data_IF_687783475023
#
_entry.id   IF_687783475023
#
_cell.length_a   1.000
_cell.length_b   1.000
_cell.length_c   1.000
_cell.angle_alpha   90.00
_cell.angle_beta   90.00
_cell.angle_gamma   90.00
#
_symmetry.space_group_name_H-M   'P 1'
#
loop_
_entity.id
_entity.type
_entity.pdbx_description
1 polymer ?
#
# COMPACT_ATOMS: atom_id res chain seq x y z
N UNK A 1 8.02 14.37 -23.45
CA UNK A 1 7.66 14.71 -22.30
C UNK A 1 8.55 16.33 -21.76
N UNK A 2 8.52 16.94 -21.02
CA UNK A 2 9.08 18.06 -20.80
C UNK A 2 9.41 18.16 -19.09
N UNK A 3 10.36 19.09 -18.63
CA UNK A 3 10.92 19.70 -17.53
C UNK A 3 10.71 20.41 -17.40
N UNK A 4 10.08 21.67 -16.75
CA UNK A 4 10.57 23.12 -16.57
C UNK A 4 10.45 23.88 -17.84
N UNK A 5 10.45 23.45 -18.33
CA UNK A 5 10.12 23.99 -20.06
C UNK A 5 11.02 23.69 -21.36
N UNK A 6 12.10 22.71 -20.48
CA UNK A 6 13.03 22.30 -21.35
C UNK A 6 12.25 20.42 -21.93
N UNK A 7 11.90 20.44 -23.52
CA UNK A 7 11.69 19.79 -23.95
C UNK A 7 12.28 18.19 -24.49
N UNK A 8 12.18 17.32 -23.74
CA UNK A 8 12.70 15.66 -23.35
C UNK A 8 11.70 15.22 -23.77
N UNK A 9 12.54 14.52 -25.80
CA UNK A 9 11.86 13.79 -26.78
C UNK A 9 11.81 12.61 -26.26
N UNK A 10 11.12 11.98 -25.35
CA UNK A 10 10.97 10.48 -25.51
C UNK A 10 10.22 9.84 -26.19
N UNK A 11 10.65 8.91 -27.46
CA UNK A 11 9.19 8.51 -28.01
C UNK A 11 9.25 7.15 -27.94
N UNK A 12 8.26 6.82 -27.04
CA UNK A 12 7.63 5.26 -27.06
C UNK A 12 7.14 5.05 -28.05
N UNK A 13 7.69 3.97 -28.81
CA UNK A 13 6.80 3.07 -30.55
C UNK A 13 6.54 1.64 -29.82
N UNK A 14 5.26 1.82 -30.04
CA UNK A 14 4.93 -0.02 -29.32
C UNK A 14 5.39 -0.62 -30.52
N UNK A 15 6.16 -1.44 -30.79
CA UNK A 15 6.36 -2.73 -32.03
C UNK A 15 5.09 -2.99 -32.95
N UNK A 16 5.55 -2.94 -34.29
CA UNK A 16 4.64 -3.00 -35.14
C UNK A 16 4.11 -4.66 -34.86
N UNK A 17 4.75 -5.49 -34.94
CA UNK A 17 4.80 -6.90 -35.13
C UNK A 17 3.73 -8.33 -33.95
N UNK A 18 3.34 -7.30 -33.10
CA UNK A 18 2.50 -8.17 -31.84
C UNK A 18 1.84 -9.01 -31.82
N UNK A 19 1.57 -9.84 -31.50
CA UNK A 19 0.35 -10.92 -32.03
C UNK A 19 -1.01 -9.52 -31.17
N UNK A 20 -2.00 -9.56 -31.18
CA UNK A 20 -3.53 -8.84 -30.87
C UNK A 20 -3.53 -9.58 -29.54
N UNK A 21 -3.82 -8.33 -28.71
CA UNK A 21 -3.73 -8.21 -27.34
C UNK A 21 -2.73 -8.49 -26.75
N UNK A 22 -1.28 -8.04 -26.53
CA UNK A 22 -0.13 -8.09 -26.04
C UNK A 22 -0.30 -7.37 -25.51
N UNK A 23 -0.07 -6.72 -23.90
CA UNK A 23 -0.46 -5.53 -22.91
C UNK A 23 1.43 -5.25 -22.56
N UNK A 24 1.85 -4.39 -22.70
CA UNK A 24 2.94 -3.85 -22.04
C UNK A 24 2.90 -3.22 -20.79
N UNK A 25 3.55 -3.81 -19.91
CA UNK A 25 3.09 -2.94 -18.42
C UNK A 25 4.70 -2.57 -17.82
N UNK A 26 4.85 -1.50 -17.26
CA UNK A 26 5.98 -0.98 -16.48
C UNK A 26 7.12 -0.85 -17.42
N UNK A 27 6.85 -0.24 -18.75
CA UNK A 27 7.72 0.04 -19.52
C UNK A 27 8.05 1.67 -18.80
N UNK A 28 9.65 1.85 -18.70
CA UNK A 28 9.76 3.66 -18.37
C UNK A 28 9.55 4.29 -19.68
N UNK A 29 8.68 5.32 -19.25
CA UNK A 29 8.52 5.85 -20.63
C UNK A 29 8.98 6.93 -20.80
N UNK A 30 10.03 7.50 -19.86
CA UNK A 30 10.98 8.61 -19.88
C UNK A 30 11.92 8.30 -18.35
N UNK A 31 13.26 8.60 -18.21
CA UNK A 31 14.12 9.17 -17.40
C UNK A 31 14.77 10.64 -17.36
N UNK A 32 14.71 11.20 -16.66
CA UNK A 32 15.52 12.70 -17.06
C UNK A 32 17.02 12.15 -17.68
N UNK A 33 17.86 13.11 -18.02
CA UNK A 33 19.37 13.28 -18.26
C UNK A 33 20.10 13.60 -16.89
N UNK A 34 21.63 13.51 -16.42
CA UNK A 34 22.06 13.36 -15.27
C UNK A 34 21.76 14.85 -14.66
N UNK A 35 21.20 14.74 -13.45
CA UNK A 35 20.97 15.64 -12.08
C UNK A 35 20.24 16.57 -12.65
N UNK A 36 18.63 16.69 -11.60
CA UNK A 36 17.91 18.09 -11.93
C UNK A 36 18.97 18.67 -10.59
N UNK A 37 18.58 20.42 -10.74
CA UNK A 37 19.20 21.34 -9.44
C UNK A 37 18.33 20.86 -8.48
N UNK A 38 18.22 20.60 -7.16
CA UNK A 38 17.75 20.26 -5.80
C UNK A 38 16.24 21.40 -5.66
N UNK A 39 15.29 21.63 -6.31
CA UNK A 39 14.38 22.41 -6.81
C UNK A 39 12.87 22.08 -6.89
N UNK A 40 11.63 22.40 -6.86
CA UNK A 40 10.21 22.26 -7.43
C UNK A 40 10.39 21.86 -8.91
N UNK A 41 9.90 20.63 -9.57
CA UNK A 41 9.91 20.57 -10.68
C UNK A 41 8.39 20.22 -11.89
N UNK A 42 8.32 20.61 -12.75
CA UNK A 42 6.78 20.51 -12.98
C UNK A 42 7.32 19.62 -14.59
N UNK A 43 6.58 18.41 -14.06
CA UNK A 43 6.71 17.14 -15.01
C UNK A 43 5.48 17.30 -16.00
N UNK A 44 5.47 17.62 -17.65
CA UNK A 44 4.14 17.57 -18.45
C UNK A 44 4.35 16.22 -19.38
N UNK A 45 3.65 15.40 -19.60
CA UNK A 45 3.39 14.60 -20.22
C UNK A 45 2.44 14.82 -21.23
N UNK A 46 2.77 15.19 -22.42
CA UNK A 46 1.86 15.00 -23.42
C UNK A 46 1.57 13.98 -24.61
N UNK A 47 0.57 13.47 -24.69
CA UNK A 47 0.77 12.57 -25.00
C UNK A 47 -0.58 12.81 -27.06
N UNK A 48 0.88 12.96 -27.77
CA UNK A 48 0.54 13.07 -29.40
C UNK A 48 0.15 11.86 -29.68
N UNK A 49 -0.99 11.27 -30.33
CA UNK A 49 -1.40 10.37 -30.94
C UNK A 49 -3.32 10.14 -30.81
N UNK A 50 -3.27 9.73 -31.72
CA UNK A 50 -5.50 8.90 -31.86
C UNK A 50 -5.13 8.00 -30.35
N UNK A 51 -5.87 8.81 -29.55
CA UNK A 51 -6.08 7.63 -28.32
C UNK A 51 -7.92 7.41 -28.81
N UNK A 52 -8.22 5.84 -28.71
CA UNK A 52 -9.22 5.49 -29.08
C UNK A 52 -9.73 4.48 -28.42
N UNK A 53 -11.34 3.92 -28.73
CA UNK A 53 -11.49 2.80 -27.53
C UNK A 53 -10.63 1.52 -27.45
N UNK A 54 -9.51 1.32 -28.19
CA UNK A 54 -8.61 0.47 -28.24
C UNK A 54 -7.15 0.72 -28.24
N UNK A 55 -6.59 1.79 -27.67
CA UNK A 55 -5.52 2.52 -27.49
C UNK A 55 -5.53 3.75 -26.44
N UNK A 56 -4.68 3.34 -25.23
CA UNK A 56 -5.01 4.29 -24.08
C UNK A 56 -3.49 4.45 -23.35
N UNK A 57 -3.04 5.55 -22.98
CA UNK A 57 -1.75 5.64 -21.93
C UNK A 57 -2.28 5.23 -20.51
N UNK A 58 -1.77 4.47 -20.07
CA UNK A 58 -2.32 4.47 -18.59
C UNK A 58 -0.51 4.98 -18.04
N UNK A 59 -0.92 5.43 -17.20
CA UNK A 59 0.24 6.13 -16.21
C UNK A 59 -0.20 5.27 -14.77
N UNK A 60 1.18 4.50 -14.09
CA UNK A 60 1.01 4.07 -13.09
C UNK A 60 1.78 4.89 -11.91
N UNK A 61 2.60 5.08 -11.63
CA UNK A 61 3.62 5.92 -11.43
C UNK A 61 4.79 6.65 -10.93
N UNK A 62 5.91 7.22 -10.67
CA UNK A 62 6.72 8.17 -10.91
C UNK A 62 7.48 7.64 -9.61
N UNK A 63 8.66 7.50 -10.41
CA UNK A 63 9.72 7.48 -9.12
C UNK A 63 11.03 8.40 -9.21
N UNK A 64 11.34 8.89 -8.11
CA UNK A 64 12.08 10.37 -8.58
C UNK A 64 13.00 9.91 -7.18
N UNK A 65 14.30 10.66 -7.55
CA UNK A 65 15.22 11.00 -6.35
C UNK A 65 14.59 12.19 -5.42
N UNK A 66 15.13 12.29 -3.99
CA UNK A 66 14.74 13.43 -3.32
C UNK A 66 16.07 13.95 -2.84
N UNK A 67 16.51 15.33 -2.47
CA UNK A 67 17.84 15.51 -1.43
C UNK A 67 16.81 14.98 0.57
N UNK A 68 18.29 14.83 0.83
CA UNK A 68 17.65 14.49 2.12
C UNK A 68 16.98 15.84 3.20
N UNK A 69 17.21 16.71 2.56
CA UNK A 69 16.45 18.16 3.04
C UNK A 69 14.78 18.15 2.63
N UNK A 70 14.49 17.41 1.47
CA UNK A 70 13.16 17.79 0.96
C UNK A 70 11.99 17.01 2.15
N UNK A 71 11.25 17.68 2.19
CA UNK A 71 9.60 17.32 3.22
C UNK A 71 9.20 15.98 2.50
N UNK A 72 9.18 15.20 3.16
CA UNK A 72 8.38 13.95 2.76
C UNK A 72 6.88 13.87 2.98
N UNK A 73 6.46 14.45 3.12
CA UNK A 73 4.90 14.85 3.24
C UNK A 73 4.04 13.63 2.15
N UNK A 74 3.44 12.24 2.64
CA UNK A 74 2.49 11.39 1.49
C UNK A 74 3.43 11.43 0.73
N UNK A 75 4.85 11.07 0.72
CA UNK A 75 5.32 10.01 -0.13
C UNK A 75 5.42 8.66 0.41
N UNK A 76 5.99 7.72 -0.70
CA UNK A 76 6.86 6.48 0.12
C UNK A 76 8.22 6.31 -0.23
N UNK A 77 9.05 5.58 0.11
CA UNK A 77 10.33 5.04 -0.25
C UNK A 77 9.97 3.51 -0.97
N UNK A 78 10.03 3.67 -2.29
CA UNK A 78 10.21 2.48 -3.32
C UNK A 78 11.28 1.52 -3.16
N UNK A 79 11.27 0.57 -2.83
CA UNK A 79 11.99 -0.74 -2.82
C UNK A 79 11.42 -2.00 -4.04
N UNK A 80 12.46 -1.94 -4.38
CA UNK A 80 12.59 -3.12 -5.40
C UNK A 80 12.46 -4.72 -4.77
N UNK A 81 12.26 -5.94 -4.96
CA UNK A 81 12.37 -6.79 -4.80
C UNK A 81 13.85 -7.55 -5.23
N UNK A 82 14.66 -6.67 -5.71
CA UNK A 82 16.12 -6.80 -5.89
C UNK A 82 16.98 -5.68 -5.32
N UNK A 83 16.27 -4.86 -4.39
CA UNK A 83 17.35 -4.33 -3.40
C UNK A 83 18.11 -5.07 -2.49
N UNK A 84 19.29 -4.51 -2.38
CA UNK A 84 20.53 -5.28 -1.91
C UNK A 84 20.45 -5.35 -0.63
N UNK A 85 19.50 -4.64 0.13
CA UNK A 85 19.24 -4.26 1.28
C UNK A 85 17.99 -5.45 1.77
N UNK A 86 17.28 -5.91 0.92
CA UNK A 86 16.39 -7.19 1.30
C UNK A 86 17.18 -8.50 1.26
N UNK A 87 17.15 -9.20 2.29
CA UNK A 87 18.18 -10.44 2.68
C UNK A 87 16.76 -11.82 2.86
N UNK A 88 17.11 -12.09 1.29
CA UNK A 88 16.51 -13.48 1.11
C UNK A 88 16.93 -15.14 1.54
N UNK A 89 16.37 -16.13 2.61
CA UNK A 89 17.07 -17.27 2.99
C UNK A 89 16.89 -18.43 1.98
N UNK A 90 17.07 -19.36 2.23
CA UNK A 90 17.02 -20.85 1.52
C UNK A 90 15.81 -20.49 0.83
N UNK A 91 15.31 -21.23 -0.20
CA UNK A 91 14.56 -21.85 -1.18
C UNK A 91 13.76 -20.02 -2.22
N UNK A 92 14.37 -19.12 -1.90
CA UNK A 92 14.25 -17.85 -2.99
C UNK A 92 14.82 -17.24 -4.05
N UNK A 93 14.21 -17.66 -5.27
CA UNK A 93 14.59 -17.46 -6.33
C UNK A 93 14.09 -16.28 -7.30
N UNK A 94 15.00 -15.42 -7.96
CA UNK A 94 15.09 -14.30 -8.75
C UNK A 94 14.80 -14.84 -10.00
N UNK A 95 13.25 -14.33 -10.58
CA UNK A 95 12.76 -14.40 -12.58
C UNK A 95 12.97 -12.95 -12.97
N UNK A 96 12.77 -13.08 -14.15
CA UNK A 96 12.34 -12.08 -14.88
C UNK A 96 10.82 -11.79 -15.29
N UNK A 97 10.48 -10.82 -15.34
CA UNK A 97 8.81 -10.53 -16.22
C UNK A 97 8.38 -9.49 -15.89
N UNK A 98 7.96 -9.36 -17.49
CA UNK A 98 7.74 -7.87 -18.53
C UNK A 98 6.21 -7.37 -17.48
N UNK A 99 5.80 -8.03 -17.05
CA UNK A 99 4.38 -7.34 -16.17
C UNK A 99 4.38 -7.41 -15.01
N UNK A 100 5.87 -7.28 -14.59
CA UNK A 100 6.31 -6.57 -13.15
C UNK A 100 7.07 -5.03 -13.13
N UNK A 101 6.84 -4.92 -11.53
CA UNK A 101 7.89 -4.00 -11.37
C UNK A 101 9.41 -3.98 -11.49
N UNK A 102 9.71 -2.65 -12.95
CA UNK A 102 11.31 -2.80 -12.90
C UNK A 102 11.65 -5.01 -13.84
N UNK A 103 10.42 -5.26 -14.10
CA UNK A 103 10.70 -6.52 -14.66
C UNK A 103 11.12 -7.30 -13.70
N UNK A 104 11.18 -7.20 -12.73
CA UNK A 104 12.02 -8.35 -11.32
C UNK A 104 11.06 -9.22 -10.52
N UNK A 105 11.09 -10.14 -10.26
CA UNK A 105 9.84 -10.61 -9.05
C UNK A 105 11.36 -11.95 -8.32
N UNK A 106 10.89 -12.12 -6.81
CA UNK A 106 11.55 -12.40 -6.50
C UNK A 106 10.50 -13.81 -5.75
N UNK A 107 10.43 -14.98 -5.86
CA UNK A 107 9.62 -15.91 -5.53
C UNK A 107 10.55 -16.97 -4.44
N UNK A 108 9.14 -17.52 -3.51
CA UNK A 108 9.59 -19.00 -2.89
C UNK A 108 8.33 -19.93 -2.74
N UNK A 109 8.47 -20.92 -3.58
CA UNK A 109 7.74 -22.13 -3.12
C UNK A 109 7.90 -23.37 -2.21
N UNK A 110 8.46 -22.69 -1.01
CA UNK A 110 9.08 -23.90 0.09
C UNK A 110 8.61 -22.91 1.16
N UNK A 111 7.82 -24.02 1.67
CA UNK A 111 7.40 -23.85 3.06
C UNK A 111 8.65 -23.92 4.27
N UNK A 112 8.77 -22.76 5.38
CA UNK A 112 9.74 -22.44 5.80
C UNK A 112 10.59 -21.10 5.06
N UNK A 113 10.91 -20.79 4.60
CA UNK A 113 11.64 -19.92 3.37
C UNK A 113 11.67 -18.62 4.30
N UNK A 114 12.34 -17.60 4.80
CA UNK A 114 12.15 -16.32 5.06
C UNK A 114 13.11 -15.36 4.10
N UNK A 115 12.34 -14.22 4.34
CA UNK A 115 13.04 -13.36 3.50
C UNK A 115 13.15 -11.75 5.03
N UNK A 116 13.98 -11.10 5.21
CA UNK A 116 13.96 -9.55 6.09
C UNK A 116 14.28 -8.92 5.40
N UNK A 117 13.66 -7.71 5.74
CA UNK A 117 14.71 -6.17 5.44
C UNK A 117 14.11 -5.48 6.48
N UNK A 118 15.41 -4.39 6.76
CA UNK A 118 15.36 -3.36 7.49
C UNK A 118 15.14 -2.40 7.20
N UNK A 119 14.33 -1.53 7.76
CA UNK A 119 13.67 -0.01 7.42
C UNK A 119 13.84 0.86 8.17
N UNK A 120 14.45 2.30 8.00
CA UNK A 120 13.82 3.46 8.53
C UNK A 120 12.42 3.82 8.47
N UNK A 121 11.46 3.98 9.50
CA UNK A 121 10.35 4.55 8.96
C UNK A 121 8.90 4.51 9.99
N UNK A 122 8.05 4.53 9.59
CA UNK A 122 6.49 4.89 10.40
C UNK A 122 5.40 3.85 9.81
N UNK A 123 5.56 3.05 8.61
CA UNK A 123 5.21 1.84 8.46
C UNK A 123 6.00 1.50 7.30
N UNK A 124 5.31 0.02 6.67
CA UNK A 124 5.88 -0.57 5.69
C UNK A 124 4.43 -1.69 4.83
N UNK A 125 4.47 -1.19 3.61
CA UNK A 125 3.58 -2.39 2.97
C UNK A 125 4.20 -3.45 2.03
N UNK A 126 3.64 -4.29 1.48
CA UNK A 126 4.44 -5.51 0.82
C UNK A 126 3.60 -5.66 -0.36
N UNK A 127 4.07 -5.53 -1.39
CA UNK A 127 3.17 -6.08 -2.58
C UNK A 127 3.89 -7.05 -3.56
N UNK A 128 2.92 -7.94 -3.90
CA UNK A 128 3.41 -8.94 -5.19
C UNK A 128 2.71 -9.64 -6.09
N UNK A 129 3.09 -10.81 -6.81
CA UNK A 129 1.79 -11.48 -7.58
C UNK A 129 1.50 -12.55 -7.11
N UNK A 130 0.46 -13.09 -7.10
CA UNK A 130 -0.66 -14.28 -6.94
C UNK A 130 -0.71 -15.20 -8.44
N UNK A 131 -0.21 -16.33 -8.36
CA UNK A 131 -0.77 -17.67 -9.26
C UNK A 131 -1.79 -17.86 -9.24
N UNK A 132 -2.44 -17.93 -10.12
CA UNK A 132 -3.42 -18.83 -11.14
C UNK A 132 -3.48 -20.14 -9.59
N UNK A 133 -4.41 -20.23 -9.12
CA UNK A 133 -4.16 -22.20 -8.19
C UNK A 133 -4.71 -22.95 -9.34
N UNK A 134 -4.73 -23.52 -9.43
CA UNK A 134 -5.15 -25.04 -10.42
C UNK A 134 -5.72 -26.18 -9.48
N UNK A 135 -4.83 -25.94 -8.49
CA UNK A 135 -5.04 -27.11 -7.76
C UNK A 135 -5.55 -26.56 -6.09
N UNK A 136 -6.06 -25.19 -5.83
CA UNK A 136 -6.36 -24.74 -4.92
C UNK A 136 -5.82 -24.76 -3.37
N UNK A 137 -4.36 -24.54 -4.04
CA UNK A 137 -2.92 -24.54 -2.93
C UNK A 137 -3.14 -22.91 -2.58
N UNK A 138 -3.01 -22.72 -1.61
CA UNK A 138 -3.47 -21.49 -0.92
C UNK A 138 -1.70 -20.71 -0.49
N UNK A 139 -1.31 -19.91 -0.89
CA UNK A 139 -0.63 -19.23 -0.90
C UNK A 139 -0.63 -18.65 1.05
N UNK A 140 0.30 -18.73 1.71
CA UNK A 140 0.61 -18.53 3.32
C UNK A 140 1.33 -18.07 4.10
N UNK A 141 1.64 -16.97 4.25
CA UNK A 141 3.01 -16.39 5.21
C UNK A 141 2.78 -15.81 5.91
N UNK A 142 3.80 -15.62 7.10
CA UNK A 142 3.62 -14.53 8.16
C UNK A 142 4.50 -13.72 8.32
N UNK A 143 3.91 -12.50 8.08
CA UNK A 143 4.20 -11.15 8.04
C UNK A 143 4.52 -10.73 9.66
N UNK A 144 5.87 -10.21 9.93
CA UNK A 144 6.16 -9.49 11.49
C UNK A 144 6.83 -8.69 11.22
N UNK A 145 6.43 -7.35 12.29
CA UNK A 145 7.22 -6.00 12.18
C UNK A 145 8.34 -6.71 13.84
N UNK A 146 9.64 -6.59 13.84
CA UNK A 146 10.64 -6.39 14.90
C UNK A 146 10.02 -8.13 15.94
N UNK A 147 10.57 -7.53 16.71
CA UNK A 147 9.83 -8.73 17.87
C UNK A 147 8.50 -9.10 18.59
N UNK A 148 7.57 -8.66 17.65
CA UNK A 148 6.28 -8.58 17.57
C UNK A 148 5.39 -10.17 17.17
N UNK A 149 4.20 -10.07 17.64
CA UNK A 149 3.28 -11.31 16.75
C UNK A 149 3.46 -11.43 14.87
N UNK A 150 2.70 -12.16 14.88
CA UNK A 150 3.19 -12.28 13.03
C UNK A 150 1.61 -12.01 12.44
N UNK A 151 1.41 -11.57 11.33
CA UNK A 151 -0.20 -11.49 11.10
C UNK A 151 0.15 -12.53 9.72
N UNK A 152 -0.88 -13.29 9.82
CA UNK A 152 -0.79 -14.41 8.34
C UNK A 152 -1.43 -13.94 7.23
N UNK A 153 -1.01 -14.09 6.18
CA UNK A 153 -1.33 -13.58 4.66
C UNK A 153 -1.94 -14.91 4.26
N UNK A 154 -2.93 -15.08 4.30
CA UNK A 154 -4.00 -16.05 3.72
C UNK A 154 -5.03 -16.31 2.41
N UNK A 155 -5.11 -15.35 1.46
CA UNK A 155 -5.82 -15.07 0.25
C UNK A 155 -6.87 -15.91 -0.20
N UNK A 156 -7.67 -15.91 -0.49
CA UNK A 156 -8.56 -16.74 -1.24
C UNK A 156 -8.00 -16.99 -2.90
N UNK A 157 -7.34 -17.86 -3.04
CA UNK A 157 -6.93 -18.11 -4.81
C UNK A 157 -7.22 -17.89 -6.05
N UNK A 158 -6.78 -16.39 -6.13
CA UNK A 158 -7.40 -16.26 -7.90
C UNK A 158 -7.32 -17.07 -8.99
N UNK A 159 -8.64 -16.71 -9.83
CA UNK A 159 -8.93 -17.41 -10.85
C UNK A 159 -8.17 -17.18 -12.01
N UNK A 160 -7.34 -16.31 -11.89
CA UNK A 160 -6.15 -16.04 -12.88
C UNK A 160 -4.81 -15.26 -12.43
N UNK A 161 -4.03 -15.65 -12.39
CA UNK A 161 -2.76 -14.67 -12.39
C UNK A 161 -2.74 -12.94 -11.98
N UNK A 162 -2.22 -12.52 -10.55
CA UNK A 162 -2.65 -11.30 -11.06
C UNK A 162 -1.64 -10.76 -10.08
N UNK A 163 -1.06 -9.33 -10.45
CA UNK A 163 0.03 -8.76 -9.92
C UNK A 163 -0.48 -7.52 -8.80
N UNK A 164 0.54 -6.82 -8.57
CA UNK A 164 -0.07 -5.66 -7.68
C UNK A 164 -0.94 -5.62 -6.43
N UNK A 165 -0.77 -7.34 -5.74
CA UNK A 165 -1.56 -7.33 -4.58
C UNK A 165 -1.11 -7.28 -3.28
N UNK A 166 -1.52 -6.46 -2.49
CA UNK A 166 -1.23 -5.94 -0.93
C UNK A 166 -1.38 -7.65 -0.30
N UNK A 167 0.06 -7.84 -0.01
CA UNK A 167 0.41 -9.21 1.08
C UNK A 167 0.04 -8.26 2.64
N UNK A 168 0.90 -7.28 3.25
CA UNK A 168 1.11 -6.99 3.86
C UNK A 168 1.11 -5.60 4.22
N UNK A 169 0.37 -4.60 5.15
CA UNK A 169 0.20 -3.35 5.57
C UNK A 169 0.73 -3.09 7.27
N UNK A 170 1.05 -2.27 7.43
CA UNK A 170 1.52 -1.98 9.23
C UNK A 170 1.83 -0.39 8.78
N UNK A 171 0.95 0.27 9.94
CA UNK A 171 1.16 1.92 10.08
C UNK A 171 1.31 1.92 11.19
N UNK A 172 1.79 3.23 11.12
CA UNK A 172 1.69 4.26 12.90
C UNK A 172 2.12 3.20 14.06
N UNK A 173 3.81 2.64 13.06
CA UNK A 173 5.00 2.25 14.18
C UNK A 173 5.88 3.59 14.35
N UNK A 174 6.50 3.40 15.63
CA UNK A 174 6.96 4.48 16.60
C UNK A 174 8.07 5.23 15.10
N UNK A 175 8.29 6.09 15.40
CA UNK A 175 9.58 6.55 14.47
C UNK A 175 10.90 6.10 14.87
N UNK A 176 11.30 5.11 14.07
CA UNK A 176 12.82 4.37 13.90
C UNK A 176 13.08 3.26 12.91
N UNK A 177 13.84 2.71 13.26
CA UNK A 177 14.49 1.47 12.91
C UNK A 177 13.72 0.20 13.10
N UNK A 178 12.86 -0.44 11.63
CA UNK A 178 12.32 -1.79 12.27
C UNK A 178 12.71 -3.08 11.11
N UNK A 179 12.72 -3.97 11.50
CA UNK A 179 13.06 -5.31 10.93
C UNK A 179 11.36 -5.54 10.47
N UNK A 180 11.38 -6.07 8.72
CA UNK A 180 10.34 -6.88 8.65
C UNK A 180 10.88 -8.01 8.70
N UNK A 181 9.96 -9.02 8.54
CA UNK A 181 10.81 -10.43 8.50
C UNK A 181 9.12 -10.98 7.99
N UNK A 182 9.44 -11.97 6.18
CA UNK A 182 8.15 -12.88 6.07
C UNK A 182 8.75 -14.29 6.09
N UNK A 183 8.14 -15.38 6.46
CA UNK A 183 7.90 -16.59 6.61
C UNK A 183 7.00 -17.56 6.11
N UNK A 184 7.45 -18.35 5.13
CA UNK A 184 6.30 -19.05 4.16
C UNK A 184 5.92 -20.35 4.80
N UNK A 185 4.77 -20.33 4.63
CA UNK A 185 4.03 -21.47 5.38
C UNK A 185 3.46 -22.68 4.43
N UNK A 186 3.28 -22.35 3.52
CA UNK A 186 3.49 -23.41 2.31
C UNK A 186 4.06 -23.84 1.19
N UNK A 187 4.22 -24.54 0.70
CA UNK A 187 4.45 -24.87 -0.97
C UNK A 187 4.19 -24.31 -1.68
N UNK A 188 3.22 -23.25 -2.06
CA UNK A 188 2.62 -22.58 -2.93
C UNK A 188 3.01 -21.23 -2.71
N UNK A 189 3.53 -21.06 -4.29
CA UNK A 189 4.87 -19.89 -4.30
C UNK A 189 3.97 -18.42 -3.85
N UNK A 190 4.91 -17.96 -3.53
CA UNK A 190 4.57 -16.35 -2.89
C UNK A 190 5.59 -15.65 -4.19
N UNK A 191 4.99 -14.55 -4.38
CA UNK A 191 6.12 -13.48 -5.05
C UNK A 191 6.26 -11.94 -4.58
N UNK A 192 7.66 -11.72 -4.50
CA UNK A 192 7.63 -10.18 -3.85
C UNK A 192 8.17 -9.94 -5.11
N UNK A 193 7.22 -8.30 -5.40
CA UNK A 193 7.72 -7.26 -6.66
C UNK A 193 8.68 -6.25 -5.78
N UNK A 194 7.33 -5.40 -4.89
CA UNK A 194 8.00 -4.46 -4.12
C UNK A 194 7.77 -3.96 -2.43
N UNK A 195 8.19 -3.21 -2.04
CA UNK A 195 8.13 -2.61 -0.72
C UNK A 195 7.54 -1.13 -1.07
N UNK A 196 6.68 -0.65 -0.07
CA UNK A 196 6.83 0.93 0.33
C UNK A 196 6.78 0.74 1.73
N UNK A 197 7.61 1.94 1.91
CA UNK A 197 8.24 2.65 3.32
C UNK A 197 7.57 4.02 3.23
N UNK A 198 6.82 4.14 4.38
CA UNK A 198 6.44 5.17 5.31
C UNK A 198 7.59 5.88 5.78
N UNK A 199 8.18 7.08 5.50
CA UNK A 199 9.15 7.61 5.98
C UNK A 199 8.75 8.03 7.43
N UNK A 200 9.42 8.89 8.33
CA UNK A 200 9.48 9.27 9.09
C UNK A 200 9.11 11.05 9.07
N UNK A 201 8.49 11.57 9.09
CA UNK A 201 7.93 12.63 9.01
C UNK A 201 8.52 14.11 10.06
N UNK A 202 9.58 14.56 9.48
CA UNK A 202 10.61 15.76 10.26
C UNK A 202 9.83 16.45 11.60
N UNK A 203 8.43 17.07 10.90
CA UNK A 203 7.42 17.47 12.33
C UNK A 203 6.85 16.65 13.17
N UNK A 204 6.80 15.43 12.82
CA UNK A 204 6.56 14.54 13.85
C UNK A 204 7.54 14.03 15.02
N UNK A 205 8.85 14.22 14.59
CA UNK A 205 10.19 13.90 15.12
C UNK A 205 10.20 15.53 16.23
N UNK A 206 9.81 16.45 15.49
CA UNK A 206 9.88 17.97 16.52
C UNK A 206 8.37 17.51 17.89
N UNK A 207 7.27 16.88 17.79
CA UNK A 207 6.81 16.71 18.83
C UNK A 207 6.98 15.74 19.89
N UNK A 208 7.85 15.09 20.08
CA UNK A 208 8.59 13.94 20.80
C UNK A 208 9.48 14.20 21.35
N UNK A 209 10.49 15.48 21.29
CA UNK A 209 11.39 16.15 21.50
C UNK A 209 10.80 17.29 23.06
N UNK A 210 9.79 17.17 24.03
CA UNK A 210 9.45 17.74 24.96
C UNK A 210 9.82 17.19 26.27
N UNK A 211 11.31 16.78 26.00
CA UNK A 211 12.23 16.24 27.77
C UNK A 211 11.72 17.46 28.30
N UNK A 212 11.19 17.33 28.99
CA UNK A 212 10.96 17.88 30.38
C UNK A 212 12.27 18.13 31.50
N UNK A 213 12.62 19.50 31.28
CA UNK A 213 13.85 20.20 32.08
C UNK A 213 13.49 19.98 33.52
N UNK A 214 14.02 18.76 34.16
CA UNK A 214 13.93 18.37 35.41
C UNK A 214 15.14 19.25 35.82
N UNK A 215 14.94 20.51 36.57
CA UNK A 215 15.96 21.52 37.13
C UNK A 215 15.62 21.01 39.13
N UNK A 216 17.05 20.29 39.15
CA UNK A 216 16.70 19.91 40.34
C UNK A 216 16.85 20.64 41.38
N UNK A 217 15.95 20.99 42.94
CA UNK A 217 16.18 22.20 44.08
C UNK A 217 17.34 20.69 45.22
N UNK A 218 18.72 21.72 45.90
CA UNK A 218 19.36 21.13 46.60
C UNK A 218 17.99 21.15 48.33
N UNK A 219 18.57 20.43 49.23
CA UNK A 219 17.72 19.84 50.27
C UNK A 219 18.05 20.66 51.21
N UNK A 220 16.84 21.36 51.97
CA UNK A 220 16.62 22.06 53.13
C UNK A 220 15.40 21.82 54.03
N UNK A 221 15.87 21.36 55.16
CA UNK A 221 14.50 20.77 56.30
C UNK A 221 14.11 21.88 56.71
N UNK A 222 12.69 22.17 57.28
CA UNK A 222 11.81 21.73 58.41
C UNK A 222 10.46 22.03 58.17
N UNK A 223 9.40 21.46 58.68
CA UNK A 223 8.05 21.24 59.54
C UNK A 223 6.70 21.93 59.45
N UNK A 224 5.90 21.12 58.58
CA UNK A 224 4.55 20.76 59.27
C UNK A 224 3.44 22.09 58.46
N UNK A 225 1.90 21.64 58.76
CA UNK A 225 1.34 21.20 57.63
C UNK A 225 -0.08 22.37 57.37
N UNK A 226 -0.34 22.32 56.14
CA UNK A 226 -1.61 22.47 55.97
C UNK A 226 -2.34 21.54 54.68
N UNK A 227 -3.53 21.59 54.49
CA UNK A 227 -4.05 20.63 53.62
C UNK A 227 -4.90 21.94 52.41
N UNK A 228 -4.65 21.79 50.94
CA UNK A 228 -5.78 22.24 49.91
C UNK A 228 -5.54 22.10 48.67
N UNK A 229 -6.91 21.34 48.20
CA UNK A 229 -7.47 20.67 47.25
C UNK A 229 -6.80 21.42 45.39
N UNK A 230 -7.25 20.92 44.74
CA UNK A 230 -8.23 21.28 43.33
C UNK A 230 -6.99 20.46 42.16
N UNK A 231 -8.35 19.66 41.86
CA UNK A 231 -8.54 19.34 39.96
C UNK A 231 -7.69 18.97 39.12
N UNK A 232 -7.87 17.62 39.38
CA UNK A 232 -7.28 16.46 38.12
C UNK A 232 -8.52 16.39 37.33
N UNK A 233 -8.69 17.03 36.00
CA UNK A 233 -9.77 17.04 35.02
C UNK A 233 -10.03 15.98 34.31
N UNK A 234 -10.43 14.54 34.85
CA UNK A 234 -10.58 13.38 34.01
C UNK A 234 -11.59 13.66 32.55
N UNK A 235 -10.92 13.67 31.87
CA UNK A 235 -11.58 13.79 30.73
C UNK A 235 -12.26 12.31 30.45
N UNK A 236 -13.42 12.18 30.48
CA UNK A 236 -14.15 10.89 30.12
C UNK A 236 -14.65 10.41 28.82
N UNK A 237 -13.92 9.13 28.58
CA UNK A 237 -13.80 8.38 27.65
C UNK A 237 -15.50 7.68 27.39
N UNK A 238 -16.09 8.14 27.93
CA UNK A 238 -18.02 7.43 27.61
C UNK A 238 -18.65 8.04 26.55
N UNK A 239 -18.18 9.14 26.28
CA UNK A 239 -19.14 10.26 25.36
C UNK A 239 -18.90 9.46 23.86
N UNK A 240 -17.45 9.17 23.53
CA UNK A 240 -16.96 9.15 22.10
C UNK A 240 -17.64 7.44 21.85
N UNK A 241 -17.83 6.42 22.94
CA UNK A 241 -18.56 5.33 22.49
C UNK A 241 -19.98 5.52 21.82
N UNK A 242 -20.50 5.98 22.68
CA UNK A 242 -22.30 5.80 22.51
C UNK A 242 -22.43 6.01 20.67
N UNK A 243 -21.66 7.27 20.54
CA UNK A 243 -22.19 7.33 18.87
C UNK A 243 -22.01 6.73 17.91
N UNK A 244 -20.99 5.64 18.12
CA UNK A 244 -20.43 4.88 17.04
C UNK A 244 -21.52 3.97 16.89
N UNK A 245 -21.58 3.61 18.16
CA UNK A 245 -23.09 2.15 18.07
C UNK A 245 -24.24 2.67 17.58
N UNK A 246 -24.25 3.81 18.05
CA UNK A 246 -25.96 4.32 17.66
C UNK A 246 -25.60 4.96 16.07
N UNK A 247 -25.13 5.28 15.34
CA UNK A 247 -24.62 5.39 14.07
C UNK A 247 -24.81 3.62 13.23
N UNK A 248 -24.38 2.90 13.63
CA UNK A 248 -24.08 1.81 12.73
C UNK A 248 -25.57 1.17 12.66
N UNK A 249 -26.33 0.99 13.78
CA UNK A 249 -27.36 0.25 13.69
C UNK A 249 -28.62 1.10 13.36
N UNK A 250 -28.12 2.61 13.42
CA UNK A 250 -29.39 3.35 12.67
C UNK A 250 -29.00 3.13 10.94
N UNK A 251 -27.89 2.76 10.42
CA UNK A 251 -27.85 3.05 9.15
C UNK A 251 -27.65 1.29 8.76
N UNK A 252 -27.92 0.25 9.43
CA UNK A 252 -28.05 -0.73 8.86
C UNK A 252 -29.86 -1.17 8.96
N UNK A 253 -30.51 -0.43 9.66
CA UNK A 253 -31.86 -0.61 9.84
C UNK A 253 -32.39 0.22 8.31
N UNK A 254 -31.64 1.45 8.22
CA UNK A 254 -32.42 1.99 6.79
C UNK A 254 -32.00 1.21 5.69
N UNK A 255 -30.98 0.64 5.69
CA UNK A 255 -30.62 -0.66 4.55
C UNK A 255 -31.63 -1.42 4.03
N UNK A 256 -32.19 -1.61 5.58
CA UNK A 256 -32.92 -3.29 5.51
C UNK A 256 -34.88 -2.54 5.09
N UNK A 257 -34.81 -1.36 5.57
CA UNK A 257 -36.14 -0.55 5.47
C UNK A 257 -36.11 -0.38 3.76
N UNK A 258 -35.39 0.39 3.59
CA UNK A 258 -34.88 0.81 1.44
C UNK A 258 -35.51 -0.70 1.26
N UNK A 259 -34.88 -1.54 1.49
CA UNK A 259 -34.18 -2.94 0.42
C UNK A 259 -35.42 -3.65 0.50
N UNK A 260 -36.36 -3.46 1.73
CA UNK A 260 -38.12 -4.05 1.82
C UNK A 260 -38.87 -3.71 0.85
N UNK A 261 -38.69 -1.99 0.61
CA UNK A 261 -39.70 -1.78 0.29
C UNK A 261 -39.33 -1.16 -1.37
N UNK A 262 -38.33 -1.56 -1.63
CA UNK A 262 -37.93 -1.63 -3.13
C UNK A 262 -38.05 -3.31 -3.76
N UNK A 263 -38.26 -3.96 -2.78
CA UNK A 263 -38.61 -5.06 -2.87
C UNK A 263 -40.44 -6.00 -2.99
N UNK A 264 -41.01 -5.03 -2.30
CA UNK A 264 -42.27 -4.97 -2.31
C UNK A 264 -42.80 -3.85 -3.51
N UNK A 265 -42.38 -2.79 -3.89
CA UNK A 265 -42.28 -2.42 -5.54
C UNK A 265 -42.19 -3.48 -6.51
N UNK A 266 -40.84 -4.01 -6.28
CA UNK A 266 -40.58 -4.93 -7.63
C UNK A 266 -41.88 -5.91 -8.22
N UNK A 267 -42.45 -6.28 -6.94
CA UNK A 267 -43.97 -7.34 -7.16
C UNK A 267 -44.92 -7.02 -8.31
N UNK A 268 -45.16 -5.44 -8.68
CA UNK A 268 -46.19 -5.13 -9.28
C UNK A 268 -45.96 -5.23 -10.78
N UNK A 269 -44.31 -5.63 -11.11
CA UNK A 269 -44.47 -5.42 -12.64
C UNK A 269 -43.92 -6.94 -13.41
N UNK A 270 -44.71 -8.31 -12.77
CA UNK A 270 -44.72 -9.09 -13.62
C UNK A 270 -46.07 -9.60 -13.96
N UNK A 271 -47.06 -8.93 -14.52
CA UNK A 271 -48.24 -8.76 -15.56
C UNK A 271 -47.82 -8.00 -16.61
N UNK A 272 -47.27 -8.56 -17.65
CA UNK A 272 -47.43 -8.46 -19.22
C UNK A 272 -46.18 -8.26 -19.90
N UNK A 273 -46.33 -8.80 -21.09
CA UNK A 273 -45.42 -9.29 -21.93
C UNK A 273 -45.06 -10.42 -22.09
N UNK A 274 -45.55 -11.67 -22.21
CA UNK A 274 -45.33 -13.44 -23.21
C UNK A 274 -45.89 -12.54 -24.48
N UNK A 275 -45.04 -12.91 -25.57
CA UNK A 275 -45.74 -13.63 -26.49
C UNK A 275 -44.78 -12.66 -27.87
N UNK A 276 -43.94 -14.03 -28.38
CA UNK A 276 -43.72 -14.15 -30.29
C UNK A 276 -42.59 -15.36 -30.34
N UNK A 277 -43.48 -16.01 -31.58
CA UNK A 277 -43.32 -17.49 -31.41
C UNK A 277 -42.57 -17.46 -32.36
N UNK A 278 -41.50 -19.03 -32.88
CA UNK A 278 -40.67 -19.23 -33.81
C UNK A 278 -41.36 -19.13 -35.18
N UNK A 279 -40.34 -18.60 -36.20
CA UNK A 279 -40.84 -18.98 -37.42
C UNK A 279 -40.27 -19.48 -37.89
N UNK A 280 -40.55 -20.74 -39.11
CA UNK A 280 -40.09 -21.99 -40.20
C UNK A 280 -39.19 -20.93 -41.09
#
# INVERSE_FOLDING_TARGET
MSIDNETFTSTFVAPSDLPDGTLFRHIPLWSDPPSLPDTPHTLLLNITGAINSTTGVWVDYFVYEVSESTPINDTRFFVDDRDSRIQYGDGWKPIDSNDTVMHTLTGSGAAGSTLSFTFEGTGISVYGALNQSVNREVVQANFAIDNESSVTYSPQPPSSFKFNNLYFNETNLEPGNHTMKVSTLTDATIWIDYLLVTPINATALASSNSTTSTSFPVPSSTTSPAPDSSNRTHIATGAIVGGVIGGVFGLIAGILLVSFFMRRRRRKQYHDAHYIAPCT
#
